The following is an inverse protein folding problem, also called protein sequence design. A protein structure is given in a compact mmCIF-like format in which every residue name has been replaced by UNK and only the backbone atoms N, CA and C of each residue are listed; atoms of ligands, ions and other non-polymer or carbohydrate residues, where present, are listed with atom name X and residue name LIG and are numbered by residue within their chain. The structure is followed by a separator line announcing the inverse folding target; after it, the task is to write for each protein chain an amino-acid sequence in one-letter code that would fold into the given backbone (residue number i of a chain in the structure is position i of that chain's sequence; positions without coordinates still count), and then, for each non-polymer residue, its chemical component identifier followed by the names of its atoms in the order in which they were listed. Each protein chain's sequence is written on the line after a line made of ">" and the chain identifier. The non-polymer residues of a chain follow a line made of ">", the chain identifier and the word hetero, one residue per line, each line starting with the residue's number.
data_IF_232120572339
#
_entry.id   IF_232120572339
#
_cell.length_a   1.000
_cell.length_b   1.000
_cell.length_c   1.000
_cell.angle_alpha   90.00
_cell.angle_beta   90.00
_cell.angle_gamma   90.00
#
_symmetry.space_group_name_H-M   'P 1'
#
loop_
_entity.id
_entity.type
_entity.pdbx_description
1 polymer ?
#
# COMPACT_ATOMS: atom_id res chain seq x y z
N UNK A 1 23.45 0.62 -3.91
CA UNK A 1 22.81 0.66 -2.92
C UNK A 1 20.84 1.14 -3.28
N UNK A 2 20.08 0.56 -2.91
CA UNK A 2 18.96 0.94 -2.74
C UNK A 2 18.46 1.94 -1.99
N UNK A 3 18.15 2.79 -2.16
CA UNK A 3 17.22 3.93 -1.14
C UNK A 3 15.54 3.84 -1.49
N UNK A 4 15.19 3.57 -0.15
CA UNK A 4 13.61 3.73 -0.14
C UNK A 4 12.87 5.47 0.12
N UNK A 5 11.96 5.36 -0.05
CA UNK A 5 10.97 6.66 0.12
C UNK A 5 9.80 5.97 0.83
N UNK A 6 10.01 6.25 2.02
CA UNK A 6 9.08 6.18 3.40
C UNK A 6 7.68 7.28 3.30
N UNK A 7 6.58 6.85 2.55
CA UNK A 7 5.61 8.16 3.00
C UNK A 7 4.56 7.69 3.99
N UNK A 8 4.34 8.80 5.27
CA UNK A 8 3.79 8.59 6.17
C UNK A 8 2.14 8.97 5.94
N UNK A 9 1.67 8.40 5.41
CA UNK A 9 0.15 9.12 5.14
C UNK A 9 -0.83 9.50 6.63
N UNK A 10 -1.25 10.75 7.38
CA UNK A 10 -1.28 10.81 8.57
C UNK A 10 -2.87 11.20 8.42
N UNK A 11 -3.51 11.02 9.17
CA UNK A 11 -5.14 11.46 9.70
C UNK A 11 -5.03 12.65 10.05
N UNK A 12 -5.54 14.00 9.35
CA UNK A 12 -6.17 15.13 9.28
C UNK A 12 -4.81 16.13 9.69
N UNK A 13 -3.76 15.08 8.71
CA UNK A 13 -2.31 16.30 8.76
C UNK A 13 -1.79 15.92 7.25
N UNK A 14 -1.09 16.72 6.79
CA UNK A 14 0.23 17.01 5.65
C UNK A 14 0.67 15.34 5.68
N UNK A 15 0.81 14.69 4.82
CA UNK A 15 2.16 13.77 4.28
C UNK A 15 3.34 14.09 5.35
N UNK A 16 4.19 12.78 6.21
CA UNK A 16 5.57 13.05 5.68
C UNK A 16 6.36 12.24 5.50
N UNK A 17 7.22 12.16 4.78
CA UNK A 17 7.95 11.41 3.81
C UNK A 17 9.61 11.46 4.66
N UNK A 18 10.56 10.55 4.12
CA UNK A 18 11.71 10.14 4.55
C UNK A 18 12.60 9.22 3.47
N UNK A 19 13.72 9.46 3.43
CA UNK A 19 14.20 8.61 2.37
C UNK A 19 15.43 7.92 3.43
N UNK A 20 15.91 6.21 3.21
CA UNK A 20 16.15 5.38 3.91
C UNK A 20 17.03 4.84 3.15
N UNK A 21 18.08 4.24 3.14
CA UNK A 21 18.91 3.17 2.43
C UNK A 21 18.81 2.08 2.84
N UNK A 22 19.72 0.67 2.41
CA UNK A 22 19.21 -0.19 2.47
C UNK A 22 19.76 -0.91 3.95
N UNK A 23 20.75 -0.44 4.64
CA UNK A 23 20.82 -0.52 5.91
C UNK A 23 19.99 -0.21 7.15
N UNK A 24 18.66 0.91 6.51
CA UNK A 24 17.92 1.24 7.76
C UNK A 24 18.53 2.88 7.83
N UNK A 25 19.62 3.05 7.45
CA UNK A 25 20.12 4.42 7.63
C UNK A 25 19.56 5.89 7.25
N UNK A 26 18.63 6.83 7.81
CA UNK A 26 18.32 8.18 7.55
C UNK A 26 19.11 8.80 6.15
N UNK A 27 18.55 8.68 4.90
CA UNK A 27 19.32 9.43 4.03
C UNK A 27 18.85 10.92 3.82
N UNK A 28 17.44 11.51 4.06
CA UNK A 28 16.97 12.32 4.17
C UNK A 28 16.06 12.29 5.33
N UNK A 29 15.87 13.09 5.79
CA UNK A 29 15.00 13.36 7.25
C UNK A 29 13.69 13.84 7.00
N UNK A 30 13.40 13.48 8.05
CA UNK A 30 11.25 13.49 7.53
C UNK A 30 11.06 15.09 7.00
N UNK A 31 10.20 15.05 6.12
CA UNK A 31 9.75 16.65 6.07
C UNK A 31 8.36 15.99 5.84
N UNK A 32 7.54 17.19 6.22
CA UNK A 32 5.91 17.64 5.66
C UNK A 32 5.54 18.14 4.14
N UNK A 33 4.79 18.18 3.91
CA UNK A 33 4.40 18.38 2.79
C UNK A 33 3.39 18.51 1.90
N UNK A 34 3.00 18.37 0.94
CA UNK A 34 2.01 17.98 -0.38
C UNK A 34 2.55 16.89 -0.64
N UNK A 35 1.66 15.90 -1.30
CA UNK A 35 1.68 14.36 -1.87
C UNK A 35 2.59 14.37 -2.77
N UNK A 36 2.40 15.65 -3.84
CA UNK A 36 3.16 15.79 -4.85
C UNK A 36 4.40 16.18 -4.69
N UNK A 37 4.92 16.98 -3.66
CA UNK A 37 6.33 16.98 -3.26
C UNK A 37 7.06 15.27 -2.94
N UNK A 38 6.03 14.79 -2.17
CA UNK A 38 6.76 13.36 -1.68
C UNK A 38 6.79 12.16 -3.07
N UNK A 39 5.48 12.49 -3.83
CA UNK A 39 6.32 11.68 -5.35
C UNK A 39 7.16 12.24 -6.05
N UNK A 40 7.82 13.54 -5.96
CA UNK A 40 8.73 13.96 -6.66
C UNK A 40 10.20 12.71 -6.31
N UNK A 41 10.46 12.53 -5.04
CA UNK A 41 11.37 11.93 -4.45
C UNK A 41 11.18 10.09 -4.83
N UNK A 42 9.98 9.77 -5.50
CA UNK A 42 9.76 8.38 -5.70
C UNK A 42 11.24 8.04 -7.05
N UNK A 43 11.21 8.68 -7.85
CA UNK A 43 12.41 8.51 -9.23
C UNK A 43 13.54 7.26 -8.63
N UNK A 44 13.61 6.14 -8.82
CA UNK A 44 14.90 5.33 -8.66
C UNK A 44 14.84 4.91 -6.85
N UNK A 45 13.85 4.80 -6.49
CA UNK A 45 13.42 4.54 -4.91
C UNK A 45 12.53 3.58 -5.43
N UNK A 46 12.19 2.97 -4.26
CA UNK A 46 11.05 1.97 -3.83
C UNK A 46 10.59 2.81 -2.83
N UNK A 47 9.30 2.64 -3.59
CA UNK A 47 8.30 3.74 -2.07
C UNK A 47 7.64 2.72 -1.26
N UNK A 48 6.82 2.78 0.31
CA UNK A 48 6.18 2.34 0.63
C UNK A 48 5.49 3.44 1.28
N UNK A 49 4.48 3.18 1.77
CA UNK A 49 3.15 4.22 2.08
C UNK A 49 2.71 3.56 3.80
N UNK A 50 2.93 4.18 4.61
CA UNK A 50 2.84 4.23 6.40
C UNK A 50 1.08 4.60 6.41
N UNK A 51 0.27 3.77 6.61
CA UNK A 51 -0.82 4.27 6.81
C UNK A 51 -1.99 3.75 7.97
N UNK A 52 -2.76 4.85 8.71
CA UNK A 52 -3.79 4.01 10.40
C UNK A 52 -4.03 3.28 10.15
N UNK A 53 -4.20 2.28 10.78
CA UNK A 53 -4.46 0.79 10.87
C UNK A 53 -5.78 1.21 10.88
N UNK A 54 -6.60 1.97 11.23
CA UNK A 54 -8.26 2.60 11.12
C UNK A 54 -8.98 2.90 9.57
N UNK A 55 -7.52 2.76 8.62
CA UNK A 55 -8.38 3.49 7.38
C UNK A 55 -8.22 1.99 6.43
N UNK A 56 -7.31 1.07 6.74
CA UNK A 56 -7.55 0.01 6.02
C UNK A 56 -7.71 -1.31 6.51
N UNK A 57 -8.36 -2.08 5.96
CA UNK A 57 -8.55 -3.80 6.10
C UNK A 57 -7.53 -4.16 5.42
N UNK A 58 -7.05 -5.18 6.72
CA UNK A 58 -5.78 -6.03 6.33
C UNK A 58 -6.41 -7.31 6.52
N UNK A 59 -6.05 -8.22 5.46
CA UNK A 59 -6.94 -9.44 5.49
C UNK A 59 -6.18 -10.56 4.07
N UNK A 60 -6.85 -11.45 3.97
CA UNK A 60 -6.39 -12.51 3.03
C UNK A 60 -7.17 -13.22 2.05
N UNK A 61 -6.59 -13.51 0.74
CA UNK A 61 -8.02 -14.42 0.00
C UNK A 61 -7.49 -15.70 -0.31
N UNK A 62 -8.35 -16.65 -0.40
CA UNK A 62 -8.00 -18.13 -0.99
C UNK A 62 -7.82 -18.54 -2.21
N UNK A 63 -8.20 -17.11 -3.32
CA UNK A 63 -8.75 -16.69 -4.63
C UNK A 63 -7.70 -17.67 -5.29
N UNK A 64 -8.07 -18.69 -6.33
CA UNK A 64 -7.21 -19.61 -7.06
C UNK A 64 -6.56 -19.74 -8.52
N UNK A 65 -6.76 -18.28 -8.54
CA UNK A 65 -6.39 -17.43 -9.33
C UNK A 65 -4.07 -17.21 -9.29
N UNK A 66 -3.99 -17.55 -10.66
CA UNK A 66 -2.61 -17.69 -10.50
C UNK A 66 -1.78 -16.09 -11.35
N UNK A 67 -0.95 -15.62 -10.91
CA UNK A 67 -0.53 -14.42 -11.25
C UNK A 67 -0.98 -13.35 -10.84
N UNK A 68 -0.75 -11.80 -10.61
CA UNK A 68 -0.73 -10.72 -10.41
C UNK A 68 -1.92 -9.68 -11.05
N UNK A 69 -1.79 -10.25 -12.31
CA UNK A 69 -2.96 -9.37 -13.36
C UNK A 69 -4.24 -10.50 -12.97
N UNK A 70 -4.24 -12.08 -12.95
CA UNK A 70 -5.34 -12.16 -12.59
C UNK A 70 -6.29 -12.81 -11.18
N UNK A 71 -4.95 -11.97 -10.59
CA UNK A 71 -5.82 -11.89 -8.55
C UNK A 71 -5.72 -10.54 -8.59
N UNK A 72 -5.57 -9.29 -9.33
CA UNK A 72 -6.00 -7.99 -9.16
C UNK A 72 -7.37 -7.49 -9.95
N UNK A 73 -7.71 -8.87 -10.74
CA UNK A 73 -9.19 -9.17 -11.18
C UNK A 73 -9.80 -9.49 -10.65
N UNK A 74 -9.38 -10.67 -9.87
CA UNK A 74 -10.81 -11.57 -9.10
C UNK A 74 -10.61 -10.92 -7.29
N UNK A 75 -9.60 -10.71 -6.75
CA UNK A 75 -9.85 -10.30 -5.14
C UNK A 75 -10.92 -9.33 -4.99
N UNK A 76 -11.16 -7.96 -5.72
CA UNK A 76 -12.15 -7.38 -5.34
C UNK A 76 -13.69 -8.02 -5.28
N UNK A 77 -13.66 -8.95 -6.14
CA UNK A 77 -14.53 -9.38 -5.99
C UNK A 77 -14.86 -10.91 -5.01
N UNK A 78 -14.13 -11.11 -4.89
CA UNK A 78 -13.48 -12.27 -4.13
C UNK A 78 -14.11 -11.35 -2.21
N UNK A 79 -13.91 -10.35 -1.98
CA UNK A 79 -13.76 -9.61 -0.66
C UNK A 79 -14.90 -8.51 -0.61
N UNK A 80 -15.65 -8.66 -1.88
CA UNK A 80 -16.82 -7.99 -1.79
C UNK A 80 -17.65 -7.75 -0.71
N UNK A 81 -17.80 -8.81 -0.18
CA UNK A 81 -18.83 -8.94 1.06
C UNK A 81 -18.15 -8.69 2.26
N UNK A 82 -16.68 -8.51 2.44
CA UNK A 82 -16.32 -8.30 3.73
C UNK A 82 -15.53 -6.96 3.80
N UNK A 83 -15.96 -5.96 2.70
CA UNK A 83 -15.99 -4.47 2.48
C UNK A 83 -16.94 -3.88 3.28
N UNK A 84 -17.17 -2.24 3.38
CA UNK A 84 -18.74 -1.55 3.94
C UNK A 84 -18.80 -1.02 2.66
N UNK A 85 -17.92 -0.68 1.65
CA UNK A 85 -17.83 0.58 0.30
C UNK A 85 -18.30 -0.43 -0.75
N UNK A 86 -18.16 0.19 -1.84
CA UNK A 86 -17.87 -0.42 -3.58
C UNK A 86 -16.55 -0.75 -3.84
N UNK A 87 -17.13 -2.08 -4.79
CA UNK A 87 -15.12 -2.04 -4.57
C UNK A 87 -14.50 -1.03 -5.80
N UNK A 88 -15.41 -0.35 -6.47
CA UNK A 88 -15.14 0.57 -7.29
C UNK A 88 -14.44 1.88 -6.71
N UNK A 89 -14.59 2.14 -5.67
CA UNK A 89 -14.10 3.11 -4.53
C UNK A 89 -12.86 2.69 -3.49
N UNK A 90 -12.57 1.40 -3.63
CA UNK A 90 -11.55 1.02 -3.12
C UNK A 90 -10.21 0.22 -3.70
N UNK A 91 -9.01 0.58 -3.06
CA UNK A 91 -7.90 0.43 -4.01
C UNK A 91 -7.16 -0.97 -3.14
N UNK A 92 -6.92 -2.27 -3.93
CA UNK A 92 -6.65 -3.55 -3.56
C UNK A 92 -5.14 -3.47 -3.70
N UNK A 93 -4.48 -3.68 -1.97
CA UNK A 93 -2.69 -4.14 -2.55
C UNK A 93 -2.42 -5.21 -2.30
N UNK A 94 -2.50 -6.14 -2.97
CA UNK A 94 -2.12 -7.71 -3.38
C UNK A 94 -0.63 -7.80 -3.00
N UNK A 95 -0.17 -8.54 -2.17
CA UNK A 95 0.93 -9.30 -1.57
C UNK A 95 1.02 -10.89 -2.54
N UNK A 96 2.33 -11.15 -2.51
CA UNK A 96 2.29 -12.40 -2.77
C UNK A 96 1.79 -14.08 -1.51
N UNK A 97 1.85 -14.88 -2.62
CA UNK A 97 0.85 -16.05 -2.08
C UNK A 97 1.91 -16.66 -1.11
N UNK A 98 1.59 -17.06 0.02
CA UNK A 98 2.18 -17.49 1.31
C UNK A 98 2.32 -19.36 0.54
N UNK A 99 3.21 -19.73 0.16
CA UNK A 99 3.53 -21.35 0.03
C UNK A 99 3.01 -21.99 1.16
N UNK A 100 3.22 -21.64 2.45
CA UNK A 100 2.24 -23.10 3.10
C UNK A 100 0.66 -22.84 3.42
N UNK A 101 0.19 -22.00 3.30
CA UNK A 101 -1.38 -21.72 3.44
C UNK A 101 -1.90 -21.51 1.92
N UNK A 102 -1.17 -21.50 0.84
CA UNK A 102 -2.21 -20.74 0.26
C UNK A 102 -2.87 -19.53 -0.52
N UNK A 103 -2.51 -18.96 0.63
CA UNK A 103 -3.80 -17.77 0.76
C UNK A 103 -2.65 -16.21 0.39
N UNK A 104 -2.92 -15.10 -0.30
CA UNK A 104 -2.46 -13.95 -0.70
C UNK A 104 -2.97 -12.90 0.05
N UNK A 105 -2.14 -12.31 0.87
CA UNK A 105 -2.29 -11.38 1.70
C UNK A 105 -3.02 -9.97 0.58
N UNK A 106 -3.84 -9.17 1.43
CA UNK A 106 -4.31 -8.17 1.02
C UNK A 106 -4.53 -6.46 2.01
N UNK A 107 -4.32 -6.02 1.42
CA UNK A 107 -4.64 -4.58 2.15
C UNK A 107 -5.56 -3.53 1.63
N UNK A 108 -6.45 -3.69 1.76
CA UNK A 108 -7.46 -2.47 0.85
C UNK A 108 -7.68 -1.36 2.28
N UNK A 109 -8.07 -0.30 1.20
CA UNK A 109 -7.94 1.05 1.11
C UNK A 109 -9.03 1.97 0.40
N UNK A 110 -9.62 3.15 0.47
CA UNK A 110 -9.97 3.83 0.25
C UNK A 110 -9.53 4.78 -1.02
N UNK A 111 -10.19 4.67 -2.20
CA UNK A 111 -9.13 5.37 -3.16
C UNK A 111 -9.05 6.56 -3.26
N UNK A 112 -9.91 7.52 -2.46
CA UNK A 112 -10.10 8.83 -2.29
C UNK A 112 -8.89 8.70 -1.13
N UNK A 113 -7.97 7.89 -0.57
CA UNK A 113 -6.93 8.65 0.94
C UNK A 113 -5.71 8.31 0.01
N UNK A 114 -5.30 7.95 -0.98
CA UNK A 114 -4.49 7.40 -1.30
C UNK A 114 -3.93 8.11 -3.37
N UNK A 115 -5.32 8.71 -3.68
CA UNK A 115 -5.57 9.71 -4.86
C UNK A 115 -5.13 11.20 -4.98
#
# INVERSE_FOLDING_TARGET
>A
MSESLIIHLRDGAQPQWMVCNDDGHVVVNAVSGDLAQATAMATGRRVAAILPATEVLATDSDAPAKGAAKLAQVIPYALEERVADEIENLHFAIGDRDAASGRVPVVVIARARID
#
